data_IF_251050376528
#
_entry.id   IF_251050376528
#
_cell.length_a   1.000
_cell.length_b   1.000
_cell.length_c   1.000
_cell.angle_alpha   90.00
_cell.angle_beta   90.00
_cell.angle_gamma   90.00
#
_symmetry.space_group_name_H-M   'P 1'
#
loop_
_entity.id
_entity.type
_entity.pdbx_description
1 polymer ?
#
# COMPACT_ATOMS: atom_id res chain seq x y z
N UNK A 1 -9.41 -2.91 49.95
CA UNK A 1 -8.61 -2.57 48.46
C UNK A 1 -7.71 -3.52 47.46
N UNK A 2 -7.26 -4.45 47.91
CA UNK A 2 -6.50 -5.50 46.99
C UNK A 2 -7.98 -6.20 46.15
N UNK A 3 -9.00 -6.43 46.82
CA UNK A 3 -10.01 -7.27 46.18
C UNK A 3 -10.96 -6.28 45.65
N UNK A 4 -10.99 -5.13 45.42
CA UNK A 4 -10.85 -4.10 44.40
C UNK A 4 -10.61 -3.89 43.10
N UNK A 5 -8.84 -4.24 42.95
CA UNK A 5 -8.19 -3.73 42.07
C UNK A 5 -8.32 -5.36 41.44
N UNK A 6 -7.83 -6.14 41.64
CA UNK A 6 -8.41 -7.26 41.47
C UNK A 6 -9.56 -7.43 40.54
N UNK A 7 -11.06 -7.07 40.83
CA UNK A 7 -12.42 -6.89 40.38
C UNK A 7 -12.04 -5.96 38.95
N UNK A 8 -11.26 -4.57 39.12
CA UNK A 8 -11.09 -3.99 38.31
C UNK A 8 -10.11 -4.55 36.79
N UNK A 9 -9.36 -5.18 37.31
CA UNK A 9 -8.29 -5.80 36.21
C UNK A 9 -9.14 -7.00 35.78
N UNK A 10 -10.22 -7.70 36.41
CA UNK A 10 -10.98 -8.31 35.46
C UNK A 10 -12.18 -7.98 34.69
N UNK A 11 -12.13 -7.11 35.36
CA UNK A 11 -13.29 -5.99 34.48
C UNK A 11 -12.95 -5.74 33.03
N UNK A 12 -11.58 -5.43 33.36
CA UNK A 12 -10.62 -4.88 32.06
C UNK A 12 -10.49 -5.36 31.01
N UNK A 13 -9.85 -6.98 31.78
CA UNK A 13 -9.99 -7.94 30.96
C UNK A 13 -10.52 -8.74 29.81
N UNK A 14 -11.89 -8.40 30.48
CA UNK A 14 -13.35 -8.91 30.26
C UNK A 14 -14.07 -7.98 29.02
N UNK A 15 -13.44 -6.66 29.04
CA UNK A 15 -13.94 -5.63 28.08
C UNK A 15 -12.83 -5.88 27.06
N UNK A 16 -11.90 -6.28 26.90
CA UNK A 16 -10.61 -6.49 25.63
C UNK A 16 -11.05 -7.74 25.40
N UNK A 17 -11.73 -8.91 25.74
CA UNK A 17 -12.28 -10.23 25.11
C UNK A 17 -13.59 -9.69 24.41
N UNK A 18 -14.17 -8.95 25.47
CA UNK A 18 -15.87 -8.71 24.63
C UNK A 18 -15.54 -7.82 22.83
N UNK A 19 -14.71 -6.87 23.02
CA UNK A 19 -14.25 -6.34 21.88
C UNK A 19 -13.18 -6.92 20.79
N UNK A 20 -12.79 -8.00 21.56
CA UNK A 20 -12.23 -8.59 20.44
C UNK A 20 -12.89 -9.55 19.85
N UNK A 21 -14.06 -10.46 20.23
CA UNK A 21 -14.95 -11.03 20.02
C UNK A 21 -15.89 -10.24 19.14
N UNK A 22 -16.37 -9.02 19.51
CA UNK A 22 -17.37 -8.28 18.30
C UNK A 22 -16.64 -7.95 17.37
N UNK A 23 -15.35 -7.51 17.25
CA UNK A 23 -14.50 -7.04 15.60
C UNK A 23 -14.54 -8.93 14.96
N UNK A 24 -14.11 -9.73 15.63
CA UNK A 24 -14.27 -10.97 14.89
C UNK A 24 -15.68 -11.68 14.34
N UNK A 25 -16.91 -11.35 15.41
CA UNK A 25 -17.79 -11.27 14.73
C UNK A 25 -18.34 -10.69 13.73
N UNK A 26 -18.30 -9.39 13.74
CA UNK A 26 -18.32 -8.34 12.62
C UNK A 26 -17.71 -8.66 11.11
N UNK A 27 -16.36 -9.53 11.51
CA UNK A 27 -15.77 -9.49 10.20
C UNK A 27 -16.55 -10.88 10.00
N UNK A 28 -17.16 -11.85 10.69
CA UNK A 28 -17.68 -12.95 9.84
C UNK A 28 -18.94 -12.62 9.40
N UNK A 29 -19.61 -11.84 10.14
CA UNK A 29 -20.93 -11.67 9.83
C UNK A 29 -21.01 -10.62 8.49
N UNK A 30 -20.13 -9.86 8.04
CA UNK A 30 -19.61 -8.88 6.57
C UNK A 30 -20.13 -10.01 5.98
N UNK A 31 -21.66 -9.63 5.30
CA UNK A 31 -21.35 -10.64 3.71
C UNK A 31 -20.73 -10.04 2.57
N UNK A 32 -20.27 -11.42 1.49
CA UNK A 32 -19.51 -10.96 0.73
C UNK A 32 -19.75 -10.24 -0.12
N UNK A 33 -18.96 -8.86 -0.10
CA UNK A 33 -19.00 -7.95 -1.27
C UNK A 33 -19.88 -8.75 -2.40
N UNK A 34 -20.86 -8.36 -3.15
CA UNK A 34 -20.38 -8.74 -4.44
C UNK A 34 -20.09 -8.41 -5.76
N UNK A 35 -19.78 -9.42 -6.88
CA UNK A 35 -18.42 -9.06 -7.52
C UNK A 35 -19.08 -7.85 -8.76
N UNK A 36 -18.12 -7.21 -9.32
CA UNK A 36 -18.17 -6.33 -10.43
C UNK A 36 -18.33 -7.13 -11.66
N UNK A 37 -19.56 -6.88 -12.81
CA UNK A 37 -19.70 -7.33 -13.87
C UNK A 37 -19.50 -6.21 -15.30
N UNK A 38 -18.19 -5.82 -15.56
CA UNK A 38 -18.19 -5.15 -16.39
C UNK A 38 -18.50 -5.65 -17.56
N UNK A 39 -18.42 -4.88 -19.13
CA UNK A 39 -18.67 -5.39 -20.21
C UNK A 39 -17.83 -6.31 -20.87
N UNK A 40 -16.51 -6.18 -20.33
CA UNK A 40 -15.52 -6.94 -21.03
C UNK A 40 -14.31 -7.98 -19.60
N UNK A 41 -15.23 -7.36 -18.34
CA UNK A 41 -14.18 -8.25 -17.11
C UNK A 41 -15.26 -8.41 -15.79
N UNK A 42 -14.76 -9.51 -15.33
CA UNK A 42 -15.72 -9.78 -13.70
C UNK A 42 -14.62 -9.58 -12.81
N UNK A 43 -14.93 -8.77 -11.96
CA UNK A 43 -14.18 -8.77 -10.32
C UNK A 43 -14.75 -9.62 -9.72
N UNK A 44 -13.88 -10.89 -9.30
CA UNK A 44 -14.47 -11.82 -8.36
C UNK A 44 -14.81 -11.04 -6.86
N UNK A 45 -15.60 -11.71 -6.36
CA UNK A 45 -15.95 -11.52 -4.80
C UNK A 45 -15.02 -10.61 -4.05
N UNK A 46 -13.93 -12.60 -3.92
CA UNK A 46 -13.23 -12.22 -3.25
C UNK A 46 -11.98 -10.83 -3.45
N UNK A 47 -11.78 -10.86 -4.81
CA UNK A 47 -10.57 -9.44 -5.16
C UNK A 47 -11.52 -8.31 -4.46
N UNK A 48 -12.86 -8.54 -4.61
CA UNK A 48 -13.45 -6.89 -4.27
C UNK A 48 -13.32 -7.08 -2.87
N UNK A 49 -13.60 -8.33 -2.06
CA UNK A 49 -12.77 -8.02 -0.49
C UNK A 49 -11.47 -7.57 -0.48
N UNK A 50 -10.60 -8.49 -0.97
CA UNK A 50 -9.24 -7.64 -0.77
C UNK A 50 -8.79 -6.50 -1.41
N UNK A 51 -9.13 -5.82 -1.91
CA UNK A 51 -9.36 -4.41 -2.34
C UNK A 51 -9.80 -3.24 -0.25
N UNK A 52 -11.01 -4.15 -0.28
CA UNK A 52 -11.92 -3.24 0.90
C UNK A 52 -11.04 -3.58 2.04
N UNK A 53 -10.13 -4.92 2.35
CA UNK A 53 -9.87 -5.04 3.32
C UNK A 53 -8.71 -4.45 3.70
N UNK A 54 -7.65 -4.64 2.48
CA UNK A 54 -6.50 -3.68 2.31
C UNK A 54 -6.68 -2.55 2.52
N UNK A 55 -7.46 -1.45 2.24
CA UNK A 55 -7.48 -0.37 1.86
C UNK A 55 -8.22 0.17 3.62
N UNK A 56 -8.49 -0.54 4.56
CA UNK A 56 -8.98 -0.60 5.96
C UNK A 56 -7.51 -0.55 6.82
N UNK A 57 -6.62 -1.31 6.00
CA UNK A 57 -5.38 -2.20 6.82
C UNK A 57 -4.72 -0.50 6.70
N UNK A 58 -4.60 -0.19 5.27
CA UNK A 58 -3.77 1.50 5.05
C UNK A 58 -4.09 2.23 6.01
N UNK A 59 -5.19 2.38 5.98
CA UNK A 59 -5.60 3.78 7.11
C UNK A 59 -5.22 2.93 8.62
N UNK A 60 -5.59 2.33 9.38
CA UNK A 60 -5.55 1.84 10.46
C UNK A 60 -3.97 1.88 10.89
N UNK A 61 -3.10 1.42 9.63
CA UNK A 61 -1.44 1.85 10.08
C UNK A 61 -0.83 3.14 9.51
N UNK A 62 -1.79 4.29 9.30
CA UNK A 62 -1.63 5.86 9.02
C UNK A 62 -0.74 5.96 7.78
N UNK A 63 -0.89 4.47 6.87
CA UNK A 63 -0.10 4.67 5.52
C UNK A 63 -0.73 5.60 4.69
N UNK A 64 -1.92 5.68 5.20
CA UNK A 64 -2.79 6.55 3.65
C UNK A 64 -4.18 7.14 5.06
N UNK A 65 -4.51 8.59 4.53
CA UNK A 65 -5.11 9.35 4.84
C UNK A 65 -5.84 10.13 3.99
N UNK A 66 -7.07 10.48 4.94
CA UNK A 66 -8.66 10.83 3.30
C UNK A 66 -8.80 10.28 2.43
N UNK A 67 -8.72 10.97 1.10
CA UNK A 67 -8.94 10.43 0.23
C UNK A 67 -7.52 10.03 -0.99
N UNK A 68 -6.20 10.08 -0.33
CA UNK A 68 -4.83 9.84 -0.46
C UNK A 68 -5.03 8.27 -0.91
N UNK A 69 -3.89 8.07 -1.59
CA UNK A 69 -3.46 6.87 -1.68
C UNK A 69 -4.52 6.15 -2.77
N UNK A 70 -3.81 4.96 -3.88
CA UNK A 70 -4.49 4.12 -4.77
C UNK A 70 -3.59 2.44 -4.97
N UNK A 71 -4.77 1.81 -5.12
CA UNK A 71 -4.26 0.50 -4.56
C UNK A 71 -4.68 -0.14 -5.78
N UNK A 72 -3.63 -1.16 -6.95
CA UNK A 72 -4.42 -1.83 -8.01
C UNK A 72 -3.43 -2.80 -8.06
N UNK A 73 -3.99 -4.06 -9.03
CA UNK A 73 -3.75 -5.35 -8.93
C UNK A 73 -4.34 -5.75 -10.75
N UNK A 74 -3.03 -6.62 -11.35
CA UNK A 74 -3.37 -7.53 -12.37
C UNK A 74 -4.52 -8.34 -11.86
N UNK A 75 -5.34 -8.45 -13.07
CA UNK A 75 -6.78 -9.37 -13.13
C UNK A 75 -6.26 -11.10 -12.51
N UNK A 76 -6.11 -11.72 -12.06
CA UNK A 76 -5.75 -12.63 -11.89
C UNK A 76 -6.43 -14.34 -12.90
N UNK A 77 -7.51 -13.87 -13.73
CA UNK A 77 -7.80 -14.59 -14.67
C UNK A 77 -7.68 -14.00 -15.79
N UNK A 78 -6.97 -12.77 -15.97
CA UNK A 78 -7.20 -11.99 -17.24
C UNK A 78 -5.48 -10.65 -17.16
N UNK A 79 -4.69 -11.50 -16.97
CA UNK A 79 -3.29 -10.41 -16.77
C UNK A 79 -3.63 -9.29 -17.91
N UNK A 80 -4.14 -8.98 -18.84
CA UNK A 80 -4.14 -7.67 -19.47
C UNK A 80 -5.16 -7.13 -19.14
N UNK A 81 -5.99 -6.93 -17.83
CA UNK A 81 -6.81 -6.47 -17.08
C UNK A 81 -6.10 -5.93 -16.12
N UNK A 82 -6.35 -4.75 -15.53
CA UNK A 82 -5.81 -3.75 -14.32
C UNK A 82 -7.56 -3.90 -13.50
N UNK A 83 -7.26 -3.70 -12.70
CA UNK A 83 -8.09 -3.17 -11.29
C UNK A 83 -7.66 -1.92 -10.66
N UNK A 84 -8.36 -1.59 -9.78
CA UNK A 84 -7.81 -0.16 -9.44
C UNK A 84 -8.61 0.81 -8.33
N UNK A 85 -8.55 1.44 -7.34
CA UNK A 85 -9.26 2.13 -6.79
C UNK A 85 -9.34 3.06 -7.74
N UNK A 86 -10.97 4.23 -7.80
CA UNK A 86 -11.63 4.75 -8.53
C UNK A 86 -10.85 6.41 -7.93
N UNK A 87 -10.39 7.01 -8.48
CA UNK A 87 -10.12 8.80 -8.15
C UNK A 87 -10.98 9.38 -7.16
N UNK A 88 -10.20 9.56 -6.05
CA UNK A 88 -10.70 10.20 -4.98
C UNK A 88 -11.74 8.99 -3.79
N UNK A 89 -11.60 7.96 -4.27
CA UNK A 89 -11.87 7.29 -3.18
C UNK A 89 -11.29 7.36 -1.81
N UNK A 90 -12.26 7.15 -0.82
CA UNK A 90 -11.60 6.80 0.57
C UNK A 90 -11.25 5.54 1.24
N UNK A 91 -9.95 5.17 1.46
CA UNK A 91 -9.43 3.75 1.19
C UNK A 91 -10.19 3.18 2.47
N UNK A 92 -10.55 3.99 3.90
CA UNK A 92 -10.59 3.30 4.77
C UNK A 92 -12.22 2.91 4.73
N UNK A 93 -13.01 3.50 3.63
CA UNK A 93 -14.77 3.27 3.66
C UNK A 93 -14.62 2.56 1.91
N UNK A 94 -13.80 2.21 1.55
CA UNK A 94 -14.06 2.10 0.38
C UNK A 94 -15.30 0.30 0.23
N UNK A 95 -16.08 0.75 -1.31
CA UNK A 95 -17.19 -0.40 -1.42
C UNK A 95 -16.91 -0.73 -2.90
N UNK A 96 -17.20 -1.33 -3.69
CA UNK A 96 -17.22 -2.28 -4.81
C UNK A 96 -17.77 -0.93 -5.85
N UNK A 97 -18.31 -0.53 -5.56
CA UNK A 97 -17.98 1.16 -6.46
C UNK A 97 -16.81 2.01 -6.49
N UNK A 98 -16.08 1.56 -5.85
CA UNK A 98 -14.67 2.47 -5.96
C UNK A 98 -13.63 1.72 -6.63
N UNK A 99 -14.01 0.75 -7.36
CA UNK A 99 -13.01 -0.31 -7.83
C UNK A 99 -13.21 -0.36 -9.78
N UNK A 100 -12.47 0.27 -10.22
CA UNK A 100 -12.54 0.73 -11.70
C UNK A 100 -11.44 -0.63 -12.47
N UNK A 101 -11.56 -0.70 -13.66
CA UNK A 101 -10.80 -1.73 -14.39
C UNK A 101 -10.33 -0.92 -15.87
N UNK A 102 -9.90 -1.35 -16.24
CA UNK A 102 -9.03 -1.16 -17.75
C UNK A 102 -8.15 -2.03 -18.44
N UNK A 103 -8.00 -2.22 -19.36
CA UNK A 103 -7.02 -3.08 -20.19
C UNK A 103 -5.38 -2.27 -20.17
N UNK A 104 -4.40 -2.66 -19.90
CA UNK A 104 -2.95 -2.43 -19.98
C UNK A 104 -2.85 -2.07 -21.33
N UNK A 105 -2.26 -0.92 -21.46
CA UNK A 105 -1.94 -0.18 -23.07
C UNK A 105 -2.72 0.86 -23.49
N UNK A 106 -4.07 0.72 -22.99
CA UNK A 106 -5.23 1.50 -23.42
C UNK A 106 -5.48 2.71 -22.71
N UNK A 107 -7.10 3.37 -23.51
CA UNK A 107 -6.76 4.47 -22.66
C UNK A 107 -7.67 4.30 -21.13
N UNK A 108 -6.72 5.34 -20.16
CA UNK A 108 -7.44 5.28 -18.76
C UNK A 108 -9.01 5.10 -18.88
N UNK A 109 -9.78 4.59 -17.55
CA UNK A 109 -11.04 4.94 -17.54
C UNK A 109 -11.01 6.38 -17.01
N UNK A 110 -12.24 6.85 -17.39
CA UNK A 110 -12.83 7.91 -16.63
C UNK A 110 -12.30 8.56 -15.19
N UNK A 111 -12.24 7.44 -14.48
CA UNK A 111 -12.63 7.73 -13.58
C UNK A 111 -11.10 7.60 -12.45
N UNK A 112 -10.48 6.86 -13.54
CA UNK A 112 -9.00 6.50 -13.01
C UNK A 112 -8.03 7.82 -12.66
N UNK A 113 -7.24 7.33 -11.50
CA UNK A 113 -6.72 8.29 -10.85
C UNK A 113 -5.24 8.51 -11.43
N UNK A 114 -4.93 9.96 -11.26
CA UNK A 114 -3.87 10.37 -11.87
C UNK A 114 -2.37 9.35 -11.84
N UNK A 115 -2.39 8.25 -10.79
CA UNK A 115 -1.78 7.31 -10.94
C UNK A 115 -1.87 6.03 -12.07
N UNK A 116 -2.75 6.32 -12.43
CA UNK A 116 -3.59 5.56 -13.59
C UNK A 116 -2.10 4.47 -14.54
N UNK A 117 -1.26 5.44 -14.81
CA UNK A 117 0.04 5.02 -15.72
C UNK A 117 0.70 4.39 -15.19
N UNK A 118 1.19 5.27 -14.20
CA UNK A 118 2.48 4.64 -13.56
C UNK A 118 2.27 3.21 -12.71
N UNK A 119 0.58 3.09 -11.90
CA UNK A 119 0.36 1.64 -11.46
C UNK A 119 0.45 0.89 -12.76
N UNK A 120 0.09 0.92 -13.96
CA UNK A 120 0.33 0.18 -15.04
C UNK A 120 1.31 -0.08 -15.12
N UNK A 121 2.21 0.60 -15.51
CA UNK A 121 4.16 0.35 -15.47
C UNK A 121 4.79 -1.12 -14.40
N UNK A 122 4.23 -0.15 -13.64
CA UNK A 122 4.61 -0.94 -12.47
C UNK A 122 4.05 -2.11 -12.27
N UNK A 123 2.95 -2.47 -12.83
CA UNK A 123 2.00 -4.04 -12.64
C UNK A 123 2.52 -4.82 -13.90
N UNK A 124 3.19 -4.12 -14.62
CA UNK A 124 3.26 -5.09 -16.22
C UNK A 124 4.82 -5.40 -15.44
N UNK A 125 5.60 -4.24 -15.32
CA UNK A 125 7.07 -4.93 -15.29
C UNK A 125 7.02 -5.80 -14.06
N UNK A 126 6.63 -5.63 -12.88
CA UNK A 126 6.03 -6.34 -11.67
C UNK A 126 6.00 -7.69 -11.80
N UNK A 127 4.58 -7.85 -12.99
CA UNK A 127 3.72 -9.01 -13.40
C UNK A 127 5.17 -9.95 -14.64
N UNK A 128 6.33 -9.66 -15.75
CA UNK A 128 7.40 -9.84 -16.05
C UNK A 128 8.54 -10.79 -15.56
N UNK A 129 8.45 -9.25 -14.05
CA UNK A 129 9.62 -10.15 -12.98
C UNK A 129 9.33 -11.28 -12.45
N UNK A 130 8.20 -11.08 -11.79
CA UNK A 130 8.20 -12.47 -11.14
C UNK A 130 6.97 -14.08 -12.21
N UNK A 131 6.53 -13.48 -13.40
CA UNK A 131 6.37 -14.58 -13.79
C UNK A 131 4.45 -14.87 -13.65
N UNK A 132 4.07 -13.31 -13.56
CA UNK A 132 2.69 -14.12 -13.41
C UNK A 132 1.43 -12.80 -12.25
N UNK A 133 1.43 -12.86 -11.43
CA UNK A 133 0.63 -11.84 -10.73
C UNK A 133 1.31 -10.64 -10.48
N UNK A 134 0.73 -9.57 -9.56
CA UNK A 134 1.35 -8.78 -9.47
C UNK A 134 0.14 -7.64 -9.02
N UNK A 135 0.85 -6.76 -7.46
CA UNK A 135 -0.35 -5.74 -7.16
C UNK A 135 1.07 -4.59 -6.97
N UNK A 136 0.24 -3.85 -6.94
CA UNK A 136 0.87 -2.48 -6.00
C UNK A 136 0.17 -1.78 -5.41
N UNK A 137 0.49 -1.11 -4.62
CA UNK A 137 0.28 0.12 -3.76
C UNK A 137 0.56 1.54 -3.88
N UNK A 138 0.28 2.60 -4.10
CA UNK A 138 0.87 3.89 -3.58
C UNK A 138 -0.10 4.65 -2.12
N UNK A 139 0.93 4.98 -1.19
CA UNK A 139 0.79 5.29 -0.25
C UNK A 139 1.23 6.26 0.23
N UNK A 140 0.64 7.66 1.43
CA UNK A 140 2.02 8.59 1.56
C UNK A 140 1.94 8.36 2.96
N UNK A 141 3.36 7.85 3.83
CA UNK A 141 3.53 7.12 4.68
C UNK A 141 4.33 8.57 5.44
N UNK A 142 3.92 8.95 6.59
CA UNK A 142 4.47 10.15 7.52
C UNK A 142 6.13 10.20 7.35
N UNK A 143 6.36 9.24 7.88
CA UNK A 143 8.26 9.19 8.04
C UNK A 143 8.80 8.81 6.91
N UNK A 144 8.45 8.12 6.28
CA UNK A 144 9.43 7.56 5.26
C UNK A 144 9.46 9.13 3.87
N UNK A 145 8.00 9.76 4.26
CA UNK A 145 8.10 10.98 3.04
C UNK A 145 8.90 12.42 4.10
N UNK A 146 9.02 12.03 5.26
CA UNK A 146 9.74 13.49 5.81
C UNK A 146 11.10 12.94 5.62
N UNK A 147 11.95 11.65 5.34
CA UNK A 147 13.17 11.41 5.30
C UNK A 147 13.81 11.65 3.77
N UNK A 148 12.57 11.58 2.80
CA UNK A 148 12.77 11.84 1.50
C UNK A 148 13.06 13.44 1.24
N UNK A 149 12.77 13.75 2.23
CA UNK A 149 12.96 15.29 2.15
C UNK A 149 13.70 16.23 2.24
N UNK A 150 14.45 15.28 2.46
CA UNK A 150 16.06 15.61 2.81
C UNK A 150 17.19 15.41 1.29
N UNK A 151 17.53 16.76 1.18
CA UNK A 151 17.81 17.03 -0.56
C UNK A 151 19.27 16.23 -1.50
N UNK A 152 19.99 15.91 -0.18
CA UNK A 152 21.00 14.98 -0.80
C UNK A 152 20.83 13.69 -0.38
N UNK A 153 20.09 13.30 0.15
CA UNK A 153 19.63 11.97 0.14
C UNK A 153 19.06 11.34 -1.23
N UNK A 154 19.32 10.07 -1.64
CA UNK A 154 19.00 9.63 -3.08
C UNK A 154 18.66 8.02 -2.64
N UNK A 155 19.43 7.76 -1.89
CA UNK A 155 18.52 6.27 -0.86
C UNK A 155 17.97 6.11 0.42
N UNK A 156 17.07 5.82 0.52
CA UNK A 156 16.80 4.92 2.24
C UNK A 156 17.49 3.87 2.45
N UNK A 157 18.27 3.72 3.66
CA UNK A 157 18.95 2.43 4.14
C UNK A 157 18.65 2.04 5.28
N UNK A 158 17.47 1.02 5.54
CA UNK A 158 17.06 0.96 6.68
C UNK A 158 18.14 0.65 8.00
N UNK A 159 17.97 0.72 9.58
CA UNK A 159 19.02 0.32 9.97
C UNK A 159 19.06 -0.90 11.27
N UNK A 160 17.47 -0.43 11.42
CA UNK A 160 16.71 -2.43 12.09
C UNK A 160 17.22 -3.92 11.22
N UNK A 161 17.50 -5.07 12.25
CA UNK A 161 17.37 -6.16 11.84
C UNK A 161 16.32 -6.26 11.11
N UNK A 162 14.85 -6.18 10.22
CA UNK A 162 14.16 -6.17 10.14
C UNK A 162 14.06 -5.88 8.57
N UNK A 163 14.58 -4.57 8.59
CA UNK A 163 14.72 -3.90 6.97
C UNK A 163 15.76 -3.99 6.08
N UNK A 164 16.70 -4.10 6.90
CA UNK A 164 18.37 -4.23 6.45
C UNK A 164 17.94 -5.91 5.73
N UNK A 165 17.08 -7.12 5.91
CA UNK A 165 16.95 -8.35 5.49
C UNK A 165 16.06 -8.42 4.52
N UNK A 166 14.88 -7.47 4.21
CA UNK A 166 14.13 -7.52 3.53
C UNK A 166 13.71 -6.28 2.40
N UNK A 167 14.57 -5.46 2.93
CA UNK A 167 14.23 -3.87 1.68
C UNK A 167 15.47 -3.72 1.26
N UNK A 168 16.60 -3.82 1.94
CA UNK A 168 18.26 -3.53 1.52
C UNK A 168 18.33 -1.78 1.68
N UNK A 169 18.10 -1.51 -0.01
CA UNK A 169 18.15 0.17 -0.06
C UNK A 169 17.03 0.05 -1.18
N UNK A 170 16.49 1.42 -0.68
CA UNK A 170 14.95 1.69 -1.23
C UNK A 170 15.50 3.69 -2.37
N UNK A 171 15.40 3.96 -3.28
CA UNK A 171 15.47 4.67 -4.14
C UNK A 171 14.56 5.67 -4.17
N UNK A 172 15.16 6.68 -3.72
CA UNK A 172 13.82 7.85 -3.88
C UNK A 172 14.19 8.93 -5.49
N UNK A 173 13.10 9.22 -5.83
CA UNK A 173 12.79 9.45 -7.27
C UNK A 173 12.35 10.72 -6.98
N UNK A 174 12.77 11.69 -7.77
CA UNK A 174 12.61 12.78 -7.80
C UNK A 174 10.84 13.37 -8.58
N UNK A 175 10.04 13.91 -8.47
CA UNK A 175 8.61 13.79 -8.84
C UNK A 175 8.92 14.52 -10.39
N UNK A 176 8.70 14.46 -11.53
CA UNK A 176 8.66 15.22 -12.63
C UNK A 176 7.49 15.48 -13.70
N UNK A 177 7.01 16.63 -13.42
CA UNK A 177 5.60 17.09 -14.21
C UNK A 177 6.05 17.41 -15.33
N UNK A 178 7.10 17.65 -15.89
CA UNK A 178 7.18 18.35 -17.15
C UNK A 178 7.83 17.24 -18.14
N UNK A 179 8.42 15.99 -17.76
CA UNK A 179 8.69 14.65 -18.70
C UNK A 179 8.01 13.47 -17.70
N UNK A 180 6.86 13.53 -18.25
CA UNK A 180 6.39 11.87 -17.75
C UNK A 180 7.01 10.80 -17.88
N UNK A 181 7.32 10.56 -18.74
CA UNK A 181 8.17 9.37 -19.92
C UNK A 181 9.31 9.01 -19.13
N UNK A 182 10.20 10.02 -18.69
CA UNK A 182 11.13 9.86 -18.10
C UNK A 182 11.22 10.07 -16.69
N UNK A 183 10.13 10.26 -15.94
CA UNK A 183 9.26 9.63 -14.96
C UNK A 183 9.02 8.66 -14.39
N UNK A 184 8.38 8.02 -15.10
CA UNK A 184 7.85 6.93 -14.80
C UNK A 184 9.12 5.81 -15.69
N UNK A 185 10.51 6.11 -16.65
CA UNK A 185 11.57 5.26 -16.74
C UNK A 185 11.92 5.72 -15.15
N UNK A 186 12.11 6.47 -14.65
CA UNK A 186 13.25 6.13 -13.37
C UNK A 186 12.55 5.44 -12.43
N UNK A 187 11.00 5.66 -12.25
CA UNK A 187 10.30 5.09 -11.16
C UNK A 187 10.25 3.47 -11.58
N UNK A 188 10.17 2.90 -12.72
CA UNK A 188 10.55 1.28 -13.20
C UNK A 188 11.95 1.22 -12.72
N UNK A 189 13.05 1.60 -13.15
CA UNK A 189 14.43 1.45 -13.43
C UNK A 189 14.63 1.27 -11.76
N UNK A 190 14.04 2.10 -10.73
CA UNK A 190 14.49 1.99 -9.32
C UNK A 190 13.66 1.07 -8.53
N UNK A 191 12.70 0.56 -9.30
CA UNK A 191 12.07 -1.32 -8.67
C UNK A 191 12.80 -2.08 -9.19
N UNK A 192 13.44 -2.03 -10.59
CA UNK A 192 13.80 -2.89 -11.50
C UNK A 192 15.60 -3.33 -10.66
N UNK A 193 16.21 -2.29 -10.25
CA UNK A 193 17.43 -2.29 -10.09
C UNK A 193 17.16 -3.07 -8.65
N UNK A 194 18.14 -4.18 -8.55
CA UNK A 194 17.99 -5.17 -7.14
C UNK A 194 17.07 -5.47 -6.94
N UNK A 195 16.30 -5.66 -7.35
CA UNK A 195 14.80 -6.38 -6.96
C UNK A 195 14.76 -5.86 -5.73
N UNK A 196 14.44 -4.41 -6.37
CA UNK A 196 13.68 -3.61 -4.79
C UNK A 196 12.10 -3.77 -5.22
N UNK A 197 11.69 -3.53 -3.96
CA UNK A 197 10.11 -3.68 -3.80
C UNK A 197 9.29 -2.09 -3.32
N UNK A 198 10.09 -1.88 -2.96
CA UNK A 198 9.93 -0.12 -2.75
C UNK A 198 10.01 0.74 -3.68
N UNK A 199 9.88 2.04 -4.24
CA UNK A 199 10.55 3.29 -4.26
C UNK A 199 9.25 4.27 -3.43
N UNK A 200 10.53 5.53 -3.50
CA UNK A 200 10.11 6.65 -2.77
C UNK A 200 10.40 7.82 -3.81
N UNK A 201 8.83 8.63 -3.76
CA UNK A 201 8.81 9.86 -4.96
C UNK A 201 8.77 10.64 -3.76
N UNK A 202 9.97 11.84 -3.72
CA UNK A 202 10.64 12.69 -2.86
C UNK A 202 8.96 13.71 -2.52
N UNK A 203 8.89 13.49 -1.49
CA UNK A 203 8.12 14.67 -0.42
C UNK A 203 6.31 14.56 -1.26
N UNK A 204 6.15 13.33 -1.90
CA UNK A 204 5.20 12.20 -2.38
C UNK A 204 4.23 11.21 -1.19
N UNK A 205 5.26 10.39 -1.43
CA UNK A 205 4.88 9.12 -1.26
C UNK A 205 5.60 7.43 -1.23
N UNK A 206 4.93 6.69 -1.63
CA UNK A 206 5.83 5.86 -1.99
C UNK A 206 4.61 4.58 -2.76
N UNK A 207 5.65 3.70 -3.58
CA UNK A 207 4.84 3.23 -4.71
C UNK A 207 5.40 1.99 -4.10
N UNK A 208 4.97 0.49 -3.82
CA UNK A 208 4.98 -0.66 -3.14
C UNK A 208 4.88 -1.41 -3.86
N UNK A 209 5.75 -2.64 -4.86
CA UNK A 209 4.77 -3.67 -5.69
C UNK A 209 5.37 -5.03 -4.50
N UNK A 210 4.55 -6.52 -5.38
CA UNK A 210 4.28 -7.30 -4.89
C UNK A 210 3.93 -8.54 -5.78
N UNK A 211 3.38 -9.70 -5.77
CA UNK A 211 2.68 -10.70 -6.56
C UNK A 211 1.29 -10.55 -5.90
N UNK A 212 0.95 -10.24 -4.92
CA UNK A 212 -0.45 -9.58 -3.96
C UNK A 212 -0.53 -8.52 -3.46
N UNK A 213 -1.75 -7.88 -2.83
CA UNK A 213 -1.57 -6.90 -1.71
C UNK A 213 -1.26 -7.31 -0.21
N UNK A 214 -0.70 -8.66 0.07
CA UNK A 214 -0.08 -8.83 1.11
C UNK A 214 1.46 -8.60 1.14
N UNK A 215 1.91 -9.20 -0.02
CA UNK A 215 3.54 -8.62 -0.14
C UNK A 215 3.22 -7.06 -0.54
N UNK A 216 2.56 -6.57 -1.36
CA UNK A 216 3.13 -5.12 -1.22
C UNK A 216 2.70 -4.23 0.22
N UNK A 217 1.60 -4.45 0.44
CA UNK A 217 1.59 -4.35 2.05
C UNK A 217 2.99 -3.86 2.99
N UNK A 218 2.91 -5.24 2.96
CA UNK A 218 4.15 -6.01 3.93
C UNK A 218 5.57 -5.22 3.29
N UNK A 219 5.86 -4.83 2.37
CA UNK A 219 6.76 -3.61 2.23
C UNK A 219 6.75 -2.35 2.18
N UNK A 220 5.89 -1.93 2.19
CA UNK A 220 5.60 -0.44 2.27
C UNK A 220 5.59 -0.23 3.86
N UNK A 221 4.67 -1.32 4.87
CA UNK A 221 5.07 -0.91 6.42
C UNK A 221 5.95 -1.06 6.63
N UNK A 222 6.78 -2.40 6.19
CA UNK A 222 8.48 -2.65 6.79
C UNK A 222 9.24 -1.15 6.61
N UNK A 223 9.05 -0.43 5.32
CA UNK A 223 9.54 0.60 4.72
C UNK A 223 9.17 1.85 5.96
N UNK A 224 7.91 1.88 6.31
CA UNK A 224 7.27 3.25 7.35
C UNK A 224 8.12 2.93 8.68
N UNK A 225 7.93 1.22 9.14
CA UNK A 225 8.76 0.85 10.16
C UNK A 225 10.13 1.30 10.25
N UNK A 226 10.94 1.26 9.33
CA UNK A 226 12.17 1.33 9.34
C UNK A 226 12.85 2.94 9.61
N UNK A 227 11.94 3.68 8.94
CA UNK A 227 12.08 4.73 8.65
C UNK A 227 11.45 5.74 10.10
N UNK A 228 10.62 5.59 10.22
CA UNK A 228 9.93 5.48 11.87
C UNK A 228 11.47 5.65 13.00
N UNK A 229 12.15 4.36 12.91
CA UNK A 229 12.80 4.07 13.56
C UNK A 229 14.73 4.97 13.62
N UNK A 230 14.88 5.39 12.46
CA UNK A 230 15.59 6.19 12.25
C UNK A 230 15.33 7.73 12.43
N UNK A 231 14.20 8.31 12.21
CA UNK A 231 13.80 9.56 12.86
C UNK A 231 13.42 9.65 14.52
N UNK A 232 12.85 8.43 15.16
CA UNK A 232 12.72 8.46 16.60
C UNK A 232 14.80 8.21 16.89
N UNK A 233 15.47 7.47 16.14
CA UNK A 233 17.20 7.52 16.48
C UNK A 233 17.90 9.14 16.87
N UNK A 234 17.29 9.51 15.80
CA UNK A 234 17.75 10.76 15.58
C UNK A 234 17.45 12.08 16.18
N UNK A 235 16.26 12.20 16.47
CA UNK A 235 15.35 13.08 17.58
C UNK A 235 16.04 12.66 19.30
N UNK A 236 16.20 11.34 19.25
CA UNK A 236 17.44 10.81 20.54
C UNK A 236 18.61 11.32 20.18
N UNK A 237 19.36 11.62 19.45
CA UNK A 237 20.38 11.64 19.56
C UNK A 237 21.44 10.79 19.20
N UNK A 238 21.13 10.05 18.88
CA UNK A 238 21.73 8.52 18.65
C UNK A 238 22.37 8.92 17.35
N UNK A 239 23.46 8.45 17.45
CA UNK A 239 24.37 7.58 16.12
C UNK A 239 23.79 6.53 15.15
N UNK A 240 23.33 6.60 14.26
CA UNK A 240 22.87 5.39 13.58
C UNK A 240 23.59 5.41 11.88
#
# INVERSE_FOLDING_TARGET
MQKIANLEAEVERLRGVVIGATEIITEIEEQPLPPIVGEDFVVPSHVVGDFVRLGRQLHREGLVHSTQGTIAMLNPDQPGVMHATRFGSALAQMTELDIISGKLGQAAPPEASNEWRIMEVLLASTSLHNGGPAACIHVHPPFSTTLSLEKDLIVLQPVDVHGKAHLGKVVIVDPDADDMDEYLRQIAEALGQGNMKCVVIRGHGVYAVGRNFTESWQWASALEHSMRIILLARQAGLRI
#
